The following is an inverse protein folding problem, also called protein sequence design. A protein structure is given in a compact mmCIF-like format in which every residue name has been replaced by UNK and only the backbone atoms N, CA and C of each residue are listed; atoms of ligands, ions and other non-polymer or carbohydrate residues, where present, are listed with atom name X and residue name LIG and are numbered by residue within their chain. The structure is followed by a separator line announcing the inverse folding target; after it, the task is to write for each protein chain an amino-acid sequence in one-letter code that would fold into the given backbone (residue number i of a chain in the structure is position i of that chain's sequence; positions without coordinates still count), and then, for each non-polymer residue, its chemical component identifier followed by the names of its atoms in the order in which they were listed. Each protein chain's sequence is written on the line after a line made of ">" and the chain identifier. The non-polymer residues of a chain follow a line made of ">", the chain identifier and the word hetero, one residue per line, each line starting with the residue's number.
data_IF_117972744473
#
_entry.id   IF_117972744473
#
_cell.length_a   1.000
_cell.length_b   1.000
_cell.length_c   1.000
_cell.angle_alpha   90.00
_cell.angle_beta   90.00
_cell.angle_gamma   90.00
#
_symmetry.space_group_name_H-M   'P 1'
#
loop_
_entity.id
_entity.type
_entity.pdbx_description
1 polymer ?
#
# COMPACT_ATOMS: atom_id res chain seq x y z
N UNK A 1 -5.18 -25.47 9.01
CA UNK A 1 -6.77 -25.80 9.08
C UNK A 1 -7.73 -26.08 7.79
N UNK A 2 -6.97 -26.46 6.57
CA UNK A 2 -7.37 -26.18 5.08
C UNK A 2 -8.44 -27.44 5.17
N UNK A 3 -8.55 -28.41 5.97
CA UNK A 3 -9.34 -29.26 6.27
C UNK A 3 -10.82 -28.78 6.32
N UNK A 4 -11.01 -27.81 7.48
CA UNK A 4 -12.28 -27.40 7.75
C UNK A 4 -12.80 -26.40 7.02
N UNK A 5 -13.96 -26.44 7.22
CA UNK A 5 -15.09 -25.45 6.93
C UNK A 5 -14.65 -23.99 7.02
N UNK A 6 -15.00 -22.78 6.41
CA UNK A 6 -15.16 -21.29 7.22
C UNK A 6 -16.03 -21.28 8.31
N UNK A 7 -17.23 -21.84 8.38
CA UNK A 7 -17.72 -21.56 9.56
C UNK A 7 -16.79 -22.00 10.48
N UNK A 8 -16.07 -23.96 10.76
CA UNK A 8 -15.57 -24.28 11.44
C UNK A 8 -14.30 -23.21 11.98
N UNK A 9 -13.87 -23.24 11.11
CA UNK A 9 -12.43 -22.23 11.60
C UNK A 9 -12.54 -20.50 12.01
N UNK A 10 -13.25 -19.88 11.42
CA UNK A 10 -13.71 -19.04 11.87
C UNK A 10 -14.08 -19.19 13.76
N UNK A 11 -15.69 -20.02 13.71
CA UNK A 11 -15.83 -20.74 15.00
C UNK A 11 -14.84 -20.76 16.32
N UNK A 12 -13.68 -21.68 15.39
CA UNK A 12 -12.48 -21.88 16.31
C UNK A 12 -11.71 -20.72 17.15
N UNK A 13 -11.54 -20.01 16.07
CA UNK A 13 -10.87 -18.88 16.82
C UNK A 13 -11.55 -18.18 17.31
N UNK A 14 -13.16 -17.50 16.86
CA UNK A 14 -14.01 -16.57 17.89
C UNK A 14 -14.07 -17.83 19.36
N UNK A 15 -14.83 -18.80 19.52
CA UNK A 15 -14.76 -18.95 20.97
C UNK A 15 -13.44 -19.15 21.40
N UNK A 16 -11.91 -19.29 21.34
CA UNK A 16 -10.98 -19.24 21.67
C UNK A 16 -10.76 -18.13 22.40
N UNK A 17 -11.12 -16.88 21.35
CA UNK A 17 -11.18 -15.98 21.96
C UNK A 17 -12.13 -15.28 22.88
N UNK A 18 -13.17 -16.21 22.93
CA UNK A 18 -14.17 -16.04 24.37
C UNK A 18 -15.34 -15.45 23.56
N UNK A 19 -15.77 -15.41 22.09
CA UNK A 19 -16.57 -14.77 21.58
C UNK A 19 -17.93 -16.11 21.28
N UNK A 20 -18.80 -15.66 22.22
CA UNK A 20 -20.04 -16.36 21.76
C UNK A 20 -20.46 -17.56 20.31
N UNK A 21 -20.57 -18.22 20.15
CA UNK A 21 -20.85 -18.72 18.66
C UNK A 21 -21.78 -18.40 18.01
N UNK A 22 -22.99 -18.01 18.53
CA UNK A 22 -23.92 -17.35 18.14
C UNK A 22 -24.03 -16.15 17.75
N UNK A 23 -22.98 -14.89 18.17
CA UNK A 23 -22.53 -13.99 17.42
C UNK A 23 -21.17 -13.84 16.63
N UNK A 24 -20.24 -14.70 16.78
CA UNK A 24 -19.76 -14.83 15.82
C UNK A 24 -20.10 -15.61 14.41
N UNK A 25 -21.50 -15.86 14.11
CA UNK A 25 -22.05 -16.94 13.56
C UNK A 25 -22.64 -16.03 12.39
N UNK A 26 -23.07 -14.74 13.27
CA UNK A 26 -23.95 -13.11 12.62
C UNK A 26 -22.67 -12.11 12.02
N UNK A 27 -21.83 -12.22 12.88
CA UNK A 27 -20.39 -11.35 12.38
C UNK A 27 -19.76 -12.18 10.99
N UNK A 28 -19.60 -13.87 11.65
CA UNK A 28 -19.17 -14.15 9.86
C UNK A 28 -20.04 -13.81 8.78
N UNK A 29 -21.63 -13.92 8.50
CA UNK A 29 -22.24 -13.71 7.45
C UNK A 29 -22.09 -11.98 6.78
N UNK A 30 -21.38 -11.50 8.04
CA UNK A 30 -21.58 -9.76 7.49
C UNK A 30 -19.72 -9.53 7.15
N UNK A 31 -18.68 -10.36 7.75
CA UNK A 31 -17.49 -10.31 6.97
C UNK A 31 -17.14 -10.88 5.40
N UNK A 32 -18.09 -12.17 5.47
CA UNK A 32 -18.11 -12.67 4.05
C UNK A 32 -18.70 -11.75 3.27
N UNK A 33 -19.90 -11.12 3.46
CA UNK A 33 -20.30 -9.89 2.38
C UNK A 33 -19.30 -8.43 2.59
N UNK A 34 -18.54 -8.39 2.99
CA UNK A 34 -18.11 -7.08 3.21
C UNK A 34 -16.57 -7.68 2.63
N UNK A 35 -16.15 -8.57 2.66
CA UNK A 35 -14.74 -9.15 1.90
C UNK A 35 -15.33 -10.03 0.76
N UNK A 36 -16.59 -9.57 0.35
CA UNK A 36 -16.97 -10.12 -1.13
C UNK A 36 -16.05 -11.65 -1.18
N UNK A 37 -16.82 -12.75 -0.19
CA UNK A 37 -15.92 -13.86 -0.11
C UNK A 37 -17.01 -14.87 -1.03
N UNK A 38 -16.14 -15.68 -2.36
CA UNK A 38 -16.94 -16.24 -3.20
C UNK A 38 -17.16 -18.09 -2.35
N UNK A 39 -18.11 -18.29 -2.23
CA UNK A 39 -18.88 -19.77 -1.52
C UNK A 39 -19.90 -19.65 -0.14
N UNK A 40 -19.60 -20.59 -0.02
CA UNK A 40 -20.76 -21.09 1.45
C UNK A 40 -19.98 -20.97 2.32
N UNK A 41 -20.26 -20.88 3.52
CA UNK A 41 -20.02 -21.08 5.11
C UNK A 41 -19.42 -22.34 5.46
N UNK A 42 -19.79 -23.02 4.63
CA UNK A 42 -19.83 -25.12 4.64
C UNK A 42 -18.88 -25.26 3.66
N UNK A 43 -18.21 -24.47 2.58
CA UNK A 43 -17.34 -24.79 1.84
C UNK A 43 -15.88 -25.34 2.70
N UNK A 44 -15.34 -26.08 2.09
CA UNK A 44 -13.91 -26.36 2.83
C UNK A 44 -12.97 -25.25 2.35
N UNK A 45 -11.92 -24.63 3.34
CA UNK A 45 -11.39 -23.87 3.09
C UNK A 45 -10.15 -24.05 1.83
N UNK A 46 -9.78 -25.31 1.60
CA UNK A 46 -9.33 -25.67 0.67
C UNK A 46 -9.22 -25.95 -0.68
N UNK A 47 -10.76 -25.55 -0.79
CA UNK A 47 -11.23 -25.64 -2.01
C UNK A 47 -11.83 -24.35 -2.59
N UNK A 48 -11.20 -23.17 -1.46
CA UNK A 48 -11.26 -21.90 -2.02
C UNK A 48 -10.28 -21.30 -2.84
N UNK A 49 -10.18 -20.29 -4.06
CA UNK A 49 -9.02 -19.46 -3.97
C UNK A 49 -8.43 -19.37 -3.30
N UNK A 50 -7.03 -18.89 -3.91
CA UNK A 50 -6.06 -18.33 -2.74
C UNK A 50 -6.47 -16.98 -2.10
N UNK A 51 -7.25 -16.06 -3.40
CA UNK A 51 -7.87 -14.71 -2.94
C UNK A 51 -8.75 -14.91 -1.46
N UNK A 52 -9.68 -15.78 -2.16
CA UNK A 52 -10.57 -16.26 -0.85
C UNK A 52 -10.32 -16.94 0.19
N UNK A 53 -9.08 -17.74 0.56
CA UNK A 53 -8.70 -18.50 1.46
C UNK A 53 -7.89 -17.49 1.79
N UNK A 54 -7.36 -15.75 2.08
CA UNK A 54 -7.01 -15.00 2.41
C UNK A 54 -7.67 -14.07 2.82
N UNK A 55 -8.70 -14.21 2.31
CA UNK A 55 -10.08 -13.55 3.36
C UNK A 55 -10.52 -14.29 4.49
N UNK A 56 -10.57 -15.13 4.04
CA UNK A 56 -11.01 -16.15 5.19
C UNK A 56 -10.54 -16.31 6.22
N UNK A 57 -9.09 -16.19 6.06
CA UNK A 57 -7.69 -15.66 7.09
C UNK A 57 -8.04 -14.64 7.69
N UNK A 58 -8.06 -13.86 7.03
CA UNK A 58 -8.10 -12.28 7.58
C UNK A 58 -9.31 -12.04 8.46
N UNK A 59 -10.48 -12.96 8.21
CA UNK A 59 -12.26 -12.84 9.04
C UNK A 59 -12.10 -13.67 10.35
N UNK A 60 -11.46 -14.76 10.25
CA UNK A 60 -10.92 -15.78 11.73
C UNK A 60 -9.57 -14.89 12.35
N UNK A 61 -9.16 -14.09 11.86
CA UNK A 61 -8.02 -13.09 12.97
C UNK A 61 -8.83 -11.98 13.31
N UNK A 62 -10.12 -11.07 12.82
CA UNK A 62 -10.42 -10.12 13.02
C UNK A 62 -11.76 -10.28 14.00
N UNK A 63 -12.50 -11.40 13.55
CA UNK A 63 -13.71 -11.46 14.03
C UNK A 63 -14.45 -11.50 15.70
N UNK A 64 -13.44 -11.47 16.48
CA UNK A 64 -13.73 -11.42 17.73
C UNK A 64 -12.88 -9.86 18.16
N UNK A 65 -12.82 -9.02 17.37
CA UNK A 65 -12.27 -7.78 17.46
C UNK A 65 -11.16 -7.23 18.63
N UNK A 66 -9.71 -7.75 17.74
CA UNK A 66 -8.72 -7.32 18.51
C UNK A 66 -8.13 -6.48 18.81
N UNK A 67 -7.85 -5.97 19.74
CA UNK A 67 -7.08 -4.38 19.87
C UNK A 67 -5.66 -4.13 19.31
N UNK A 68 -5.34 -5.51 18.89
CA UNK A 68 -3.86 -5.70 18.48
C UNK A 68 -3.84 -6.78 17.15
N UNK A 69 -3.16 -6.27 16.18
CA UNK A 69 -3.36 -7.46 14.70
C UNK A 69 -1.55 -7.59 14.18
N UNK A 70 -1.50 -8.88 13.72
CA UNK A 70 0.21 -9.08 13.49
C UNK A 70 -0.17 -9.51 11.80
N UNK A 71 -0.23 -8.83 10.85
CA UNK A 71 -0.29 -9.86 9.76
C UNK A 71 1.09 -9.87 8.92
N UNK A 72 1.11 -10.69 8.09
CA UNK A 72 2.14 -11.47 7.43
C UNK A 72 2.19 -11.06 6.28
N UNK A 73 2.16 -10.58 5.26
CA UNK A 73 2.11 -10.81 3.81
C UNK A 73 0.29 -10.60 2.95
N UNK A 74 -0.47 -9.98 4.14
CA UNK A 74 -1.79 -10.16 4.17
C UNK A 74 -2.26 -9.94 2.42
N UNK A 75 -1.55 -8.80 1.65
CA UNK A 75 -2.41 -9.13 -0.11
C UNK A 75 -1.55 -10.04 -0.68
N UNK A 76 -1.10 -10.74 -0.37
CA UNK A 76 -0.34 -11.65 -1.63
C UNK A 76 -1.25 -12.76 -2.27
N UNK A 77 -0.94 -12.30 -3.37
CA UNK A 77 -1.71 -13.47 -4.28
C UNK A 77 -3.15 -12.90 -4.60
N UNK A 78 -3.59 -11.41 -3.83
CA UNK A 78 -5.06 -10.78 -4.40
C UNK A 78 -4.56 -10.63 -5.55
N UNK A 79 -5.69 -10.27 -6.02
CA UNK A 79 -6.01 -9.19 -7.46
C UNK A 79 -6.22 -7.86 -7.26
N UNK A 80 -5.74 -7.03 -8.03
CA UNK A 80 -5.95 -5.04 -7.28
C UNK A 80 -7.02 -5.08 -6.89
N UNK A 81 -8.33 -5.83 -6.87
CA UNK A 81 -9.59 -5.69 -6.36
C UNK A 81 -9.90 -6.26 -5.05
N UNK A 82 -9.04 -7.15 -4.85
CA UNK A 82 -9.21 -7.47 -3.70
C UNK A 82 -8.37 -7.54 -2.87
N UNK A 83 -7.09 -6.84 -3.26
CA UNK A 83 -6.43 -6.14 -2.64
C UNK A 83 -6.84 -4.42 -1.70
N UNK A 84 -7.42 -4.11 -2.37
CA UNK A 84 -8.05 -2.72 -2.37
C UNK A 84 -9.17 -2.99 -1.31
N UNK A 85 -9.93 -3.68 -1.59
CA UNK A 85 -11.36 -4.16 -0.49
C UNK A 85 -10.42 -4.87 0.96
N UNK A 86 -9.25 -5.57 0.80
CA UNK A 86 -8.97 -5.85 2.44
C UNK A 86 -8.22 -4.46 2.40
N UNK A 87 -7.51 -3.68 2.04
CA UNK A 87 -6.65 -2.16 2.64
C UNK A 87 -8.00 -2.00 3.18
N UNK A 88 -8.72 -1.66 2.69
CA UNK A 88 -10.09 -0.99 3.25
C UNK A 88 -10.96 -1.78 4.82
N UNK A 89 -10.78 -2.45 4.50
CA UNK A 89 -11.06 -3.05 5.80
C UNK A 89 -9.98 -2.72 6.92
N UNK A 90 -8.71 -2.99 6.39
CA UNK A 90 -7.66 -2.95 7.30
C UNK A 90 -7.98 -1.41 7.98
N UNK A 91 -7.93 -0.42 7.15
CA UNK A 91 -7.89 1.11 7.65
C UNK A 91 -9.60 0.85 8.56
N UNK A 92 -10.21 0.28 7.96
CA UNK A 92 -11.45 0.22 9.38
C UNK A 92 -11.06 0.07 10.25
N UNK A 93 -10.71 -0.90 10.76
CA UNK A 93 -10.40 -1.93 11.77
C UNK A 93 -9.73 -0.89 12.25
N UNK A 94 -8.20 0.04 11.58
CA UNK A 94 -7.30 1.04 12.34
C UNK A 94 -8.24 2.20 13.18
N UNK A 95 -9.49 2.69 11.82
CA UNK A 95 -10.25 3.55 12.42
C UNK A 95 -11.17 3.31 13.70
N UNK A 96 -11.16 2.08 13.89
CA UNK A 96 -12.25 1.48 14.97
C UNK A 96 -10.99 1.79 16.27
N UNK A 97 -9.74 1.60 16.16
CA UNK A 97 -8.74 1.77 17.82
C UNK A 97 -7.91 0.39 17.40
N UNK A 98 -7.77 -0.33 16.66
CA UNK A 98 -6.86 -1.56 16.33
C UNK A 98 -5.41 -0.76 16.20
N UNK A 99 -5.00 -1.16 16.94
CA UNK A 99 -3.02 -1.49 16.88
C UNK A 99 -2.52 -2.47 15.79
N UNK A 100 -2.43 -1.95 14.50
CA UNK A 100 -1.87 -3.07 13.58
C UNK A 100 -0.31 -2.60 12.94
N UNK A 101 0.64 -4.11 13.01
CA UNK A 101 1.75 -4.12 12.29
C UNK A 101 1.29 -5.01 11.36
N UNK A 102 1.96 -4.95 10.25
CA UNK A 102 1.90 -5.87 8.53
C UNK A 102 2.91 -5.73 8.34
N UNK A 103 3.51 -7.04 7.83
CA UNK A 103 4.52 -6.92 6.68
C UNK A 103 4.16 -7.24 5.06
N UNK A 104 5.09 -6.15 4.32
CA UNK A 104 4.27 -6.70 3.11
C UNK A 104 6.05 -6.22 2.23
N UNK A 105 6.28 -6.42 0.56
CA UNK A 105 6.83 -6.12 -0.50
C UNK A 105 6.62 -4.92 -1.10
N UNK A 106 5.28 -4.85 -0.74
CA UNK A 106 4.60 -4.34 -1.58
C UNK A 106 4.16 -2.87 -1.37
N UNK A 107 5.36 -1.67 -1.49
CA UNK A 107 5.27 -0.33 -1.09
C UNK A 107 4.52 0.41 -1.62
N UNK A 108 3.46 0.22 -2.35
CA UNK A 108 2.36 1.34 -2.86
C UNK A 108 0.77 0.73 -1.46
N UNK A 109 1.49 -0.38 -1.46
CA UNK A 109 0.56 -0.86 -0.08
C UNK A 109 0.87 -0.47 1.35
N UNK A 110 1.99 -0.39 1.27
CA UNK A 110 2.36 -0.11 2.50
C UNK A 110 2.31 1.90 2.89
N UNK A 111 2.80 2.54 1.46
CA UNK A 111 2.21 4.20 1.58
C UNK A 111 1.01 4.43 1.76
N UNK A 112 0.05 3.37 1.54
CA UNK A 112 -1.50 3.82 1.60
C UNK A 112 -1.65 3.84 3.01
N UNK A 113 -1.05 2.64 3.53
CA UNK A 113 -2.03 1.90 4.92
C UNK A 113 -1.20 2.33 6.33
N UNK A 114 0.34 2.75 6.06
CA UNK A 114 1.00 2.61 7.11
C UNK A 114 1.35 3.95 7.93
N UNK A 115 1.25 4.15 9.07
CA UNK A 115 1.59 5.66 9.50
C UNK A 115 3.08 6.18 9.45
N UNK A 116 3.51 4.69 10.05
CA UNK A 116 4.93 4.21 10.78
C UNK A 116 5.64 3.34 9.86
N UNK A 117 7.06 3.00 8.80
CA UNK A 117 7.52 1.89 8.66
C UNK A 117 8.61 1.61 8.83
N UNK A 118 9.22 0.38 9.34
CA UNK A 118 10.44 0.19 9.38
C UNK A 118 11.31 -0.58 8.31
N UNK A 119 12.36 -0.56 7.55
CA UNK A 119 12.35 -1.26 6.11
C UNK A 119 13.76 -2.32 6.82
N UNK A 120 13.91 -3.41 6.33
CA UNK A 120 14.36 -4.30 7.00
C UNK A 120 15.66 -4.77 5.64
N UNK A 121 16.59 -4.80 5.07
CA UNK A 121 17.88 -5.36 4.76
C UNK A 121 18.70 -6.22 5.50
N UNK A 122 18.47 -7.69 5.15
CA UNK A 122 19.55 -8.51 5.58
C UNK A 122 19.48 -8.43 7.18
N UNK A 123 18.36 -8.22 7.89
CA UNK A 123 18.20 -8.72 9.45
C UNK A 123 19.00 -6.95 9.72
N UNK A 124 19.06 -5.88 8.88
CA UNK A 124 19.67 -4.34 9.95
C UNK A 124 18.46 -3.43 9.24
N UNK A 125 18.13 -2.76 10.13
CA UNK A 125 17.31 -1.89 9.66
C UNK A 125 17.84 -0.36 9.26
N UNK A 126 17.32 -0.40 7.92
CA UNK A 126 17.64 0.60 7.35
C UNK A 126 17.16 2.15 7.15
N UNK A 127 15.96 2.35 7.39
CA UNK A 127 15.01 3.20 7.40
C UNK A 127 13.87 2.98 8.60
N UNK A 128 13.92 3.59 9.41
CA UNK A 128 12.55 3.80 10.20
C UNK A 128 11.64 5.01 10.79
N UNK A 129 10.56 5.43 10.70
CA UNK A 129 9.76 6.63 10.85
C UNK A 129 8.78 6.70 10.67
N UNK A 130 7.78 7.73 11.05
CA UNK A 130 6.44 8.24 9.89
C UNK A 130 6.77 7.82 8.36
N UNK A 131 5.79 7.61 7.92
CA UNK A 131 5.83 7.19 6.16
C UNK A 131 6.08 8.22 5.58
N UNK A 132 5.63 9.60 6.29
CA UNK A 132 5.28 10.76 5.09
C UNK A 132 6.96 11.46 5.59
N UNK A 133 7.24 11.14 6.70
CA UNK A 133 8.52 12.01 7.17
C UNK A 133 9.88 11.77 6.22
N UNK A 134 10.15 10.15 6.03
CA UNK A 134 10.61 9.68 5.76
C UNK A 134 10.84 9.75 3.88
N UNK A 135 9.68 9.80 3.20
CA UNK A 135 9.33 10.16 1.82
C UNK A 135 9.96 11.97 1.68
N UNK A 136 9.33 12.58 2.64
CA UNK A 136 10.19 14.16 2.90
C UNK A 136 11.29 14.32 2.50
N UNK A 137 11.89 12.86 3.51
CA UNK A 137 14.02 13.20 3.75
C UNK A 137 14.61 13.01 2.70
N UNK A 138 13.83 12.32 1.65
CA UNK A 138 14.59 12.67 -0.06
C UNK A 138 14.83 13.40 -0.60
N UNK A 139 13.91 14.42 -0.29
CA UNK A 139 13.87 15.70 -1.12
C UNK A 139 12.63 15.24 -1.93
N UNK A 140 12.35 16.40 -2.86
CA UNK A 140 11.24 16.28 -4.00
C UNK A 140 12.01 17.07 -5.16
N UNK A 141 13.62 15.93 -6.08
CA UNK A 141 14.28 15.95 -6.74
C UNK A 141 13.89 15.21 -8.53
N UNK A 142 12.16 14.86 -8.04
CA UNK A 142 11.59 14.26 -9.51
C UNK A 142 10.38 15.29 -9.29
N UNK A 143 10.19 15.69 -11.06
CA UNK A 143 8.55 16.25 -10.95
C UNK A 143 8.39 15.38 -12.59
N UNK A 144 7.14 14.70 -12.37
CA UNK A 144 6.45 14.25 -13.71
C UNK A 144 5.58 15.47 -14.32
N UNK A 145 5.80 15.65 -15.28
CA UNK A 145 5.00 16.71 -16.49
C UNK A 145 4.49 16.29 -17.57
N UNK A 146 3.29 16.78 -18.05
CA UNK A 146 3.06 16.10 -19.14
C UNK A 146 2.83 17.98 -20.10
N UNK A 147 3.85 17.93 -21.23
CA UNK A 147 3.85 19.68 -21.41
C UNK A 147 4.27 19.77 -22.89
N UNK A 148 4.21 20.62 -23.49
CA UNK A 148 5.01 20.77 -25.27
C UNK A 148 5.88 21.14 -25.47
N UNK A 149 6.90 21.42 -23.94
CA UNK A 149 7.80 21.64 -24.19
C UNK A 149 9.23 20.89 -24.35
N UNK A 150 10.02 21.23 -24.94
CA UNK A 150 11.10 20.53 -26.03
C UNK A 150 12.15 19.80 -24.19
N UNK A 151 12.65 18.19 -24.61
CA UNK A 151 13.22 18.07 -23.59
C UNK A 151 14.65 18.73 -23.61
N UNK A 152 14.94 20.06 -24.92
CA UNK A 152 16.68 20.60 -24.69
C UNK A 152 16.28 21.64 -23.97
N UNK A 153 14.95 22.37 -24.07
CA UNK A 153 14.45 23.45 -23.13
C UNK A 153 14.77 23.46 -21.78
N UNK A 154 13.98 21.76 -21.32
CA UNK A 154 14.03 21.31 -20.03
C UNK A 154 15.66 21.08 -19.53
N UNK A 155 16.60 20.97 -20.04
CA UNK A 155 17.51 20.49 -20.12
C UNK A 155 18.81 21.79 -19.90
N UNK A 156 17.99 22.87 -20.35
CA UNK A 156 19.00 24.26 -20.66
C UNK A 156 18.76 25.30 -19.21
N UNK A 157 17.83 24.08 -18.11
CA UNK A 157 17.39 24.62 -17.02
C UNK A 157 18.85 24.51 -15.99
N UNK A 158 19.24 25.21 -15.37
CA UNK A 158 20.29 24.99 -14.48
C UNK A 158 19.48 24.22 -13.24
N UNK A 159 20.53 22.71 -13.17
CA UNK A 159 20.24 22.43 -12.24
C UNK A 159 18.81 21.06 -12.45
N UNK A 160 18.57 20.97 -13.60
CA UNK A 160 18.11 19.60 -14.05
C UNK A 160 18.83 18.74 -14.43
N UNK A 161 19.28 17.63 -13.86
CA UNK A 161 19.98 16.51 -14.32
C UNK A 161 19.60 15.47 -15.33
N UNK A 162 18.27 15.64 -15.76
CA UNK A 162 18.06 14.42 -16.32
C UNK A 162 16.71 14.34 -17.10
N UNK A 163 15.81 14.39 -18.41
CA UNK A 163 14.53 14.29 -18.40
C UNK A 163 14.63 13.10 -19.50
N UNK A 164 13.64 11.66 -18.68
CA UNK A 164 13.48 10.81 -19.53
C UNK A 164 11.97 10.28 -19.60
N UNK A 165 11.78 9.96 -20.91
CA UNK A 165 10.23 9.59 -21.07
C UNK A 165 9.46 8.56 -20.29
N UNK A 166 8.44 8.96 -19.68
CA UNK A 166 7.56 8.29 -18.54
C UNK A 166 6.15 8.24 -19.08
N UNK A 167 5.39 7.12 -19.67
CA UNK A 167 4.24 7.07 -20.15
C UNK A 167 3.74 7.81 -21.04
N UNK A 168 2.91 9.33 -21.04
CA UNK A 168 2.44 10.45 -22.21
C UNK A 168 3.10 11.13 -21.54
N UNK A 169 4.01 11.46 -20.48
CA UNK A 169 4.73 12.88 -20.22
C UNK A 169 6.14 12.26 -19.71
N UNK A 170 7.09 12.96 -18.80
CA UNK A 170 8.03 13.26 -19.18
C UNK A 170 8.53 13.04 -17.25
N UNK A 171 9.44 12.08 -16.70
CA UNK A 171 10.25 12.35 -15.33
C UNK A 171 11.50 13.31 -15.66
N UNK A 172 11.62 14.29 -14.61
CA UNK A 172 12.72 15.38 -14.95
C UNK A 172 13.22 15.12 -13.51
N UNK A 173 14.71 15.03 -13.08
CA UNK A 173 15.10 14.76 -12.23
C UNK A 173 16.37 16.17 -12.24
N UNK A 174 15.97 16.43 -10.54
CA UNK A 174 16.39 17.79 -10.62
C UNK A 174 17.25 17.61 -9.16
N UNK A 175 18.86 18.40 -9.32
CA UNK A 175 19.63 18.68 -8.29
C UNK A 175 18.76 18.92 -6.70
N UNK A 176 18.20 19.86 -6.88
CA UNK A 176 17.61 20.14 -5.94
C UNK A 176 16.31 20.58 -5.85
N UNK A 177 15.08 20.54 -4.76
CA UNK A 177 13.51 20.69 -5.14
C UNK A 177 13.61 22.32 -5.37
N UNK A 178 14.02 23.20 -5.47
CA UNK A 178 14.11 24.41 -5.41
C UNK A 178 13.91 24.50 -7.25
N UNK A 179 14.80 23.97 -7.79
CA UNK A 179 14.48 24.35 -9.39
C UNK A 179 13.35 23.11 -10.15
N UNK A 180 12.36 23.07 -9.41
CA UNK A 180 11.25 22.69 -9.61
C UNK A 180 10.27 24.18 -10.15
N UNK A 181 10.46 25.06 -9.48
CA UNK A 181 9.99 26.63 -9.28
C UNK A 181 10.69 27.18 -10.67
N UNK A 182 11.49 26.86 -10.82
CA UNK A 182 12.63 27.07 -12.92
C UNK A 182 11.68 26.54 -13.82
N UNK A 183 11.85 25.31 -13.36
CA UNK A 183 11.25 23.69 -14.52
C UNK A 183 8.99 24.38 -14.56
N UNK A 184 8.90 24.88 -13.67
CA UNK A 184 7.20 25.19 -13.51
C UNK A 184 6.94 26.52 -14.59
N UNK A 185 8.00 27.14 -14.25
CA UNK A 185 7.76 28.55 -15.30
C UNK A 185 8.13 28.54 -16.64
N UNK A 186 9.59 27.55 -16.79
CA UNK A 186 9.06 27.72 -17.96
C UNK A 186 8.38 26.56 -18.47
N UNK A 187 7.63 25.58 -18.17
CA UNK A 187 6.23 24.80 -18.64
C UNK A 187 4.95 25.44 -18.56
N UNK A 188 5.32 26.97 -17.90
CA UNK A 188 3.97 27.24 -17.80
C UNK A 188 3.70 28.58 -18.78
N UNK A 189 4.85 28.75 -19.73
CA UNK A 189 5.11 29.90 -20.68
C UNK A 189 4.29 30.09 -21.45
N UNK A 190 4.13 28.74 -21.75
CA UNK A 190 3.08 28.35 -23.02
C UNK A 190 1.58 28.46 -22.61
N UNK A 191 0.96 28.08 -21.60
CA UNK A 191 -0.22 28.67 -20.48
C UNK A 191 -0.68 27.58 -20.27
N UNK A 192 -1.85 26.64 -20.72
CA UNK A 192 -2.37 25.39 -19.81
C UNK A 192 -1.40 24.34 -19.84
N UNK A 193 -0.80 24.15 -18.86
CA UNK A 193 0.02 22.77 -18.53
C UNK A 193 -0.99 21.17 -17.59
N UNK A 194 -1.73 20.40 -18.55
CA UNK A 194 -2.07 19.34 -18.32
C UNK A 194 -1.46 18.55 -16.93
N UNK A 195 -0.18 18.17 -16.82
CA UNK A 195 0.46 17.65 -15.45
C UNK A 195 1.49 18.13 -14.93
N UNK A 196 1.42 18.70 -13.85
CA UNK A 196 3.03 19.00 -13.11
C UNK A 196 2.66 18.86 -12.14
N UNK A 197 3.78 17.47 -11.88
CA UNK A 197 3.90 17.16 -10.27
C UNK A 197 4.99 16.85 -9.67
N UNK A 198 5.72 17.52 -8.72
CA UNK A 198 6.23 17.66 -7.64
C UNK A 198 6.29 17.28 -6.72
N UNK A 199 6.06 15.96 -6.21
CA UNK A 199 6.11 15.34 -5.27
C UNK A 199 7.56 14.13 -4.58
N UNK A 200 7.54 14.58 -3.28
CA UNK A 200 8.36 13.53 -2.76
C UNK A 200 8.55 12.27 -3.34
N UNK A 201 9.67 11.13 -3.55
CA UNK A 201 9.69 10.51 -3.93
C UNK A 201 8.89 9.22 -3.63
N UNK A 202 8.49 7.94 -4.15
CA UNK A 202 7.18 6.80 -3.13
C UNK A 202 8.25 6.07 -2.94
N UNK A 203 7.34 5.25 -2.26
CA UNK A 203 8.43 4.29 -1.23
C UNK A 203 8.67 3.18 -2.20
N UNK A 204 8.25 3.32 -3.05
CA UNK A 204 9.15 2.04 -4.07
C UNK A 204 10.48 2.54 -5.06
N UNK A 205 10.54 3.59 -4.79
CA UNK A 205 11.65 4.94 -5.59
C UNK A 205 12.52 4.55 -4.27
N UNK A 206 12.68 5.09 -2.69
CA UNK A 206 13.07 4.70 -2.05
C UNK A 206 13.47 3.63 -1.94
N UNK A 207 12.93 2.80 -1.87
CA UNK A 207 13.40 0.84 -1.51
C UNK A 207 14.16 0.94 -2.44
N UNK A 208 14.19 1.02 -4.06
CA UNK A 208 15.44 0.49 -5.11
C UNK A 208 16.53 1.62 -4.72
N UNK A 209 16.43 3.00 -4.22
CA UNK A 209 17.39 3.18 -4.07
C UNK A 209 18.39 2.91 -2.98
N UNK A 210 17.87 2.61 -2.01
CA UNK A 210 18.65 1.90 -0.71
C UNK A 210 18.91 0.35 -1.03
N UNK A 211 18.17 -0.36 -2.07
CA UNK A 211 19.11 -1.61 -2.39
C UNK A 211 19.63 -1.52 -3.16
N UNK A 212 19.82 -0.22 -3.97
CA UNK A 212 20.94 -0.66 -5.36
C UNK A 212 22.54 0.60 -4.74
N UNK A 213 21.99 1.01 -3.68
CA UNK A 213 23.11 1.85 -2.98
C UNK A 213 24.08 1.23 -1.76
N UNK A 214 23.80 0.17 -1.71
CA UNK A 214 24.87 -0.58 -1.12
C UNK A 214 25.60 -1.50 -1.50
#
# INVERSE_FOLDING_TARGET
>A
YQKLTIEEQVMYFAELHGMKRTDAKASLQDWMKRLDVVGKTTDKVQKLSKGNAQKVQLISTVIFHPEFLILDEPFTGLDPVNTELMMNEIKHLKQEGAMIIFSSHNMSGVEKLSDHLTMLRHGETVLSGATNEIRESFGRTEIYIESPVSDADLLAIDGVVSVEPQGIGRQVLLTDAEVGRQVFSTVAQDGYVPVFAHTAPTLDEIFRREVQGG
#
